data_IF_752496760899
#
_entry.id   IF_752496760899
#
_cell.length_a   1.000
_cell.length_b   1.000
_cell.length_c   1.000
_cell.angle_alpha   90.00
_cell.angle_beta   90.00
_cell.angle_gamma   90.00
#
_symmetry.space_group_name_H-M   'P 1'
#
loop_
_entity.id
_entity.type
_entity.pdbx_description
1 polymer ?
#
# COMPACT_ATOMS: atom_id res chain seq x y z
N UNK A 1 19.40 4.47 10.46
CA UNK A 1 18.68 4.79 10.94
C UNK A 1 18.02 6.42 10.63
N UNK A 2 16.92 6.52 9.83
CA UNK A 2 16.63 7.55 10.18
C UNK A 2 15.60 8.00 11.70
N UNK A 3 15.41 9.07 12.32
CA UNK A 3 14.64 9.00 13.40
C UNK A 3 13.09 9.63 13.23
N UNK A 4 12.45 9.28 14.37
CA UNK A 4 10.64 9.86 13.90
C UNK A 4 10.91 11.24 13.62
N UNK A 5 9.79 11.54 13.34
CA UNK A 5 10.04 13.11 12.80
C UNK A 5 10.89 13.90 11.92
N UNK A 6 11.79 13.26 11.76
CA UNK A 6 13.22 13.78 11.40
C UNK A 6 13.19 14.72 9.92
N UNK A 7 11.84 14.35 9.08
CA UNK A 7 12.10 15.40 8.09
C UNK A 7 10.42 15.99 8.21
N UNK A 8 10.02 15.75 8.98
CA UNK A 8 8.52 16.43 9.02
C UNK A 8 8.23 17.91 9.15
N UNK A 9 7.43 18.20 8.08
CA UNK A 9 7.07 18.97 7.21
C UNK A 9 8.19 20.12 5.96
N UNK A 10 9.18 19.26 6.05
CA UNK A 10 10.12 19.71 4.72
C UNK A 10 9.16 20.19 3.65
N UNK A 11 7.98 20.78 3.50
CA UNK A 11 7.17 21.15 2.31
C UNK A 11 7.78 21.50 1.14
N UNK A 12 9.38 22.13 1.01
CA UNK A 12 9.46 22.32 -0.03
C UNK A 12 10.63 21.07 -0.82
N UNK A 13 10.87 20.03 -0.19
CA UNK A 13 11.60 18.93 -0.80
C UNK A 13 10.42 18.18 -1.92
N UNK A 14 11.60 18.36 -2.85
CA UNK A 14 10.78 17.48 -4.22
C UNK A 14 11.12 15.96 -4.71
N UNK A 15 12.42 15.81 -4.25
CA UNK A 15 12.57 14.39 -4.18
C UNK A 15 13.90 13.74 -3.10
N UNK A 16 13.43 12.64 -2.75
CA UNK A 16 14.90 12.05 -1.63
C UNK A 16 15.20 10.87 -2.14
N UNK A 17 16.35 11.15 -1.45
CA UNK A 17 16.86 9.46 -1.94
C UNK A 17 17.58 9.30 -0.45
N UNK A 18 17.23 7.88 -0.18
CA UNK A 18 17.62 7.45 1.03
C UNK A 18 19.20 6.62 0.57
N UNK A 19 19.99 6.83 1.74
CA UNK A 19 21.45 6.45 1.38
C UNK A 19 21.49 5.04 1.84
N UNK A 20 22.04 4.01 1.32
CA UNK A 20 22.33 2.94 1.37
C UNK A 20 22.99 2.50 2.88
N UNK A 21 22.74 2.90 3.52
CA UNK A 21 23.55 2.69 5.04
C UNK A 21 21.79 2.81 5.96
N UNK A 22 20.78 3.33 5.47
CA UNK A 22 19.92 3.21 5.91
C UNK A 22 19.08 1.99 5.74
N UNK A 23 18.69 1.51 7.06
CA UNK A 23 17.60 0.07 6.95
C UNK A 23 16.30 0.37 7.58
N UNK A 24 16.33 1.61 8.78
CA UNK A 24 15.39 1.67 9.21
C UNK A 24 15.03 3.45 9.07
N UNK A 25 13.26 3.71 9.04
CA UNK A 25 12.96 4.94 9.61
C UNK A 25 11.90 4.94 10.50
N UNK A 26 11.93 5.96 11.30
CA UNK A 26 10.83 6.10 12.12
C UNK A 26 9.25 6.85 11.83
N UNK A 27 8.80 6.80 13.00
CA UNK A 27 7.28 7.51 12.28
C UNK A 27 7.13 8.85 12.19
N UNK A 28 6.24 8.56 11.74
CA UNK A 28 6.06 10.80 11.06
C UNK A 28 7.43 10.85 10.82
N UNK A 29 8.42 10.48 9.79
CA UNK A 29 9.21 10.80 9.48
C UNK A 29 9.79 11.67 8.32
N UNK A 30 8.91 11.52 7.37
CA UNK A 30 8.44 12.81 6.01
C UNK A 30 7.58 13.13 6.37
N UNK A 31 6.46 12.97 7.71
CA UNK A 31 5.32 13.62 7.61
C UNK A 31 4.81 14.62 6.63
N UNK A 32 3.69 15.35 5.99
CA UNK A 32 3.31 16.47 5.30
C UNK A 32 4.48 17.11 4.80
N UNK A 33 5.47 16.41 4.13
CA UNK A 33 6.18 17.25 2.88
C UNK A 33 5.44 17.33 1.50
N UNK A 34 4.40 18.20 1.61
CA UNK A 34 3.53 17.92 0.75
C UNK A 34 4.22 18.75 -1.05
N UNK A 35 4.95 18.46 -1.05
CA UNK A 35 5.93 18.76 -2.37
C UNK A 35 6.82 17.46 -3.18
N UNK A 36 6.99 16.73 -1.96
CA UNK A 36 7.69 15.26 -2.43
C UNK A 36 7.04 14.75 -3.30
N UNK A 37 7.57 14.25 -4.31
CA UNK A 37 7.10 13.58 -5.57
C UNK A 37 7.09 12.52 -5.86
N UNK A 38 8.99 12.24 -5.89
CA UNK A 38 9.84 10.93 -5.35
C UNK A 38 10.42 10.32 -4.13
N UNK A 39 10.55 9.41 -3.52
CA UNK A 39 11.46 8.97 -2.36
C UNK A 39 11.77 7.60 -3.30
N UNK A 40 13.34 7.89 -2.99
CA UNK A 40 14.20 6.56 -3.46
C UNK A 40 14.23 5.74 -1.99
N UNK A 41 14.19 4.37 -2.05
CA UNK A 41 14.63 3.71 -0.93
C UNK A 41 15.68 2.65 -0.92
N UNK A 42 16.76 2.35 -0.43
CA UNK A 42 17.90 1.41 -0.57
C UNK A 42 16.70 -0.12 -0.09
N UNK A 43 17.62 -0.85 -0.74
CA UNK A 43 17.47 -2.49 -1.17
C UNK A 43 17.76 -2.91 0.52
N UNK A 44 18.23 -2.48 1.71
CA UNK A 44 18.74 -2.94 2.95
C UNK A 44 17.57 -2.19 3.21
N UNK A 45 16.51 -1.95 3.50
CA UNK A 45 15.71 -0.95 4.30
C UNK A 45 15.02 -2.09 4.65
N UNK A 46 14.55 -2.01 5.92
CA UNK A 46 13.26 -3.50 6.08
C UNK A 46 12.14 -3.15 6.76
N UNK A 47 12.02 -1.54 7.17
CA UNK A 47 11.34 -1.18 7.89
C UNK A 47 11.06 0.25 8.01
N UNK A 48 9.68 1.20 7.96
CA UNK A 48 9.76 2.26 8.19
C UNK A 48 8.40 2.35 9.20
N UNK A 49 8.24 3.42 9.66
CA UNK A 49 7.67 4.17 10.70
C UNK A 49 6.01 4.24 10.66
N UNK A 50 4.92 4.38 11.77
CA UNK A 50 3.59 4.45 11.25
C UNK A 50 3.59 5.87 10.83
N UNK A 51 2.87 6.31 9.70
CA UNK A 51 2.41 7.72 9.41
C UNK A 51 3.32 8.15 8.55
N UNK A 52 4.77 7.71 8.39
CA UNK A 52 5.87 7.97 7.96
C UNK A 52 5.95 9.02 6.46
N UNK A 53 5.11 8.68 5.25
CA UNK A 53 4.68 9.38 4.25
C UNK A 53 3.39 10.31 4.48
N UNK A 54 2.62 10.48 5.52
CA UNK A 54 1.50 10.40 5.65
C UNK A 54 1.52 12.28 5.05
N UNK A 55 -0.03 12.51 4.53
CA UNK A 55 0.07 13.83 3.67
C UNK A 55 1.09 14.43 2.46
N UNK A 56 1.64 13.76 1.99
CA UNK A 56 2.38 13.97 0.99
C UNK A 56 1.99 13.92 -0.46
N UNK A 57 1.15 15.10 -0.39
CA UNK A 57 0.14 15.09 -1.40
C UNK A 57 0.67 15.32 -2.84
N UNK A 58 1.63 15.20 -3.17
CA UNK A 58 2.42 15.34 -4.66
C UNK A 58 3.11 13.86 -4.71
N UNK A 59 3.42 12.91 -4.04
CA UNK A 59 3.90 11.94 -3.87
C UNK A 59 3.12 11.02 -5.22
N UNK A 60 3.76 10.94 -6.09
CA UNK A 60 3.40 9.90 -7.44
C UNK A 60 3.19 8.46 -7.45
N UNK A 61 4.58 7.87 -6.94
CA UNK A 61 4.78 6.92 -6.89
C UNK A 61 5.98 6.35 -6.02
N UNK A 62 5.74 5.17 -5.48
CA UNK A 62 6.18 4.41 -4.37
C UNK A 62 6.39 3.70 -4.94
N UNK A 63 8.00 2.55 -5.03
CA UNK A 63 8.41 1.80 -4.81
C UNK A 63 9.24 0.83 -3.84
N UNK A 64 8.56 0.09 -3.10
CA UNK A 64 8.91 -0.13 -1.33
C UNK A 64 9.84 -1.43 -1.42
N UNK A 65 11.09 -1.54 -0.70
CA UNK A 65 12.24 -2.42 -1.37
C UNK A 65 11.64 -3.72 -0.35
N UNK A 66 12.67 -4.81 -0.99
CA UNK A 66 12.39 -6.34 -0.68
C UNK A 66 13.03 -5.98 0.71
N UNK A 67 12.75 -6.95 1.43
CA UNK A 67 12.58 -7.43 2.82
C UNK A 67 11.84 -6.60 3.97
N UNK A 68 11.09 -5.53 3.07
CA UNK A 68 9.41 -4.93 3.77
C UNK A 68 8.75 -5.84 4.34
N UNK A 69 8.88 -6.32 5.23
CA UNK A 69 7.26 -7.53 5.11
C UNK A 69 6.32 -7.01 6.06
N UNK A 70 5.49 -5.30 6.46
CA UNK A 70 4.49 -4.95 6.93
C UNK A 70 4.42 -3.53 6.49
N UNK A 71 3.53 -2.90 5.74
CA UNK A 71 3.36 -1.33 5.36
C UNK A 71 2.39 -0.70 6.78
N UNK A 72 3.28 0.00 7.40
CA UNK A 72 2.98 0.06 8.85
C UNK A 72 1.31 0.98 8.56
N UNK A 73 0.64 1.44 9.74
CA UNK A 73 -0.28 2.19 9.83
C UNK A 73 -1.12 3.67 9.37
N UNK A 74 -1.40 3.85 8.33
CA UNK A 74 -1.49 5.24 8.16
C UNK A 74 0.15 6.08 7.24
N UNK A 75 0.85 4.79 6.72
CA UNK A 75 2.03 5.23 5.98
C UNK A 75 2.05 6.26 4.74
N UNK A 76 1.06 5.65 3.88
CA UNK A 76 0.65 6.52 2.93
C UNK A 76 -0.52 6.95 2.79
N UNK A 77 -0.93 7.05 4.31
CA UNK A 77 -2.53 8.04 3.51
C UNK A 77 -2.39 9.62 3.18
N UNK A 78 -3.90 9.78 2.58
CA UNK A 78 -3.54 11.10 2.48
C UNK A 78 -2.59 11.53 0.91
N UNK A 79 -2.14 10.36 0.45
CA UNK A 79 -0.86 10.82 -1.15
C UNK A 79 -1.54 11.05 -2.00
N UNK A 80 -2.46 11.41 -2.22
CA UNK A 80 -3.96 12.13 -3.28
C UNK A 80 -3.30 11.94 -4.48
N UNK A 81 -2.14 12.00 -4.91
CA UNK A 81 -1.52 12.27 -6.26
C UNK A 81 -0.65 10.56 -6.62
N UNK A 82 -0.67 9.59 -5.62
CA UNK A 82 -0.27 8.21 -5.62
C UNK A 82 -0.74 7.86 -6.44
N UNK A 83 -0.41 7.05 -7.75
CA UNK A 83 -0.92 6.51 -8.46
C UNK A 83 -0.60 4.76 -8.80
N UNK A 84 0.49 4.78 -8.19
CA UNK A 84 1.53 3.60 -8.74
C UNK A 84 2.11 3.19 -7.42
N UNK A 85 2.25 2.30 -6.48
CA UNK A 85 2.69 1.63 -5.90
C UNK A 85 3.21 -0.30 -6.01
N UNK A 86 4.34 -0.05 -6.39
CA UNK A 86 5.65 -1.51 -6.23
C UNK A 86 5.36 -2.03 -4.63
N UNK A 87 4.92 -3.26 -4.61
CA UNK A 87 4.82 -3.59 -3.23
C UNK A 87 6.16 -4.93 -3.34
N UNK A 88 6.47 -5.27 -2.67
CA UNK A 88 7.69 -6.29 -2.50
C UNK A 88 7.18 -7.69 -2.21
N UNK A 89 7.71 -9.04 -2.89
CA UNK A 89 7.49 -10.02 -2.25
C UNK A 89 7.41 -10.54 -1.34
N UNK A 90 8.13 -9.64 -0.34
CA UNK A 90 8.61 -10.10 0.85
C UNK A 90 6.98 -9.80 1.84
N UNK A 91 6.60 -8.87 1.67
CA UNK A 91 5.48 -8.16 2.45
C UNK A 91 4.33 -9.79 3.00
N UNK A 92 4.45 -9.09 4.09
CA UNK A 92 3.10 -10.22 4.62
C UNK A 92 1.77 -9.37 5.37
N UNK A 93 1.77 -8.24 5.67
CA UNK A 93 1.06 -7.15 6.36
C UNK A 93 0.33 -6.09 5.46
N UNK A 94 -0.68 -5.71 5.67
CA UNK A 94 -1.06 -4.22 5.08
C UNK A 94 -1.75 -3.85 6.02
N UNK A 95 -1.17 -2.51 7.45
CA UNK A 95 -1.97 -2.49 8.62
C UNK A 95 -2.80 -1.03 7.67
N UNK A 96 -3.61 -1.04 9.08
CA UNK A 96 -4.87 -0.33 9.04
C UNK A 96 -4.51 1.12 8.13
N UNK A 97 -5.30 1.75 7.30
CA UNK A 97 -5.00 3.30 6.84
C UNK A 97 -4.34 2.87 5.62
N UNK A 98 -2.97 2.28 5.72
CA UNK A 98 -2.09 2.21 4.64
C UNK A 98 -1.96 3.50 3.48
N UNK A 99 -3.10 3.18 2.85
CA UNK A 99 -3.19 4.03 1.35
C UNK A 99 -4.96 4.46 1.66
N UNK A 100 -4.96 4.88 2.82
CA UNK A 100 -6.36 5.59 3.16
C UNK A 100 -6.32 7.00 2.18
N UNK A 101 -6.97 7.34 1.54
CA UNK A 101 -7.28 8.64 0.48
C UNK A 101 -5.93 8.93 -0.36
N UNK A 102 -5.98 7.51 -0.79
CA UNK A 102 -5.02 7.93 -2.01
C UNK A 102 -6.06 8.28 -3.37
N UNK A 103 -6.46 9.07 -3.28
CA UNK A 103 -7.29 8.85 -4.54
C UNK A 103 -7.48 8.85 -6.17
N UNK A 104 -6.00 8.76 -6.06
CA UNK A 104 -5.55 8.29 -7.34
C UNK A 104 -5.33 6.93 -7.99
N UNK A 105 -4.92 6.07 -6.33
CA UNK A 105 -5.03 4.42 -6.54
C UNK A 105 -6.11 3.81 -6.76
N UNK A 106 -6.12 3.61 -8.29
CA UNK A 106 -6.83 2.94 -8.66
C UNK A 106 -6.62 1.46 -9.08
N UNK A 107 -5.24 1.14 -8.64
CA UNK A 107 -5.27 -0.54 -9.03
C UNK A 107 -3.75 -0.71 -8.58
N UNK A 108 -3.96 -1.89 -8.00
CA UNK A 108 -3.00 -2.57 -7.03
C UNK A 108 -2.41 -3.68 -7.66
N UNK A 109 -1.30 -3.98 -7.01
CA UNK A 109 -1.26 -5.61 -6.98
C UNK A 109 -0.59 -5.93 -5.38
N UNK A 110 -1.36 -6.73 -5.33
CA UNK A 110 -1.21 -7.45 -3.78
C UNK A 110 -0.44 -8.83 -3.99
N UNK A 111 1.30 -8.37 -3.62
CA UNK A 111 2.03 -9.64 -3.60
C UNK A 111 1.19 -11.46 -2.86
N UNK A 112 1.66 -12.54 -3.22
CA UNK A 112 2.04 -13.77 -2.91
C UNK A 112 1.71 -14.13 -1.35
N UNK A 113 2.92 -13.52 -0.95
CA UNK A 113 3.23 -13.37 0.54
C UNK A 113 2.34 -12.29 1.39
N UNK A 114 1.08 -11.64 1.34
CA UNK A 114 0.39 -11.30 1.81
C UNK A 114 -0.48 -11.84 2.34
N UNK A 115 -0.70 -11.97 3.61
CA UNK A 115 -1.73 -12.82 4.71
C UNK A 115 -2.62 -12.10 5.53
N UNK A 116 -2.49 -11.00 5.65
CA UNK A 116 -3.43 -9.83 6.24
C UNK A 116 -3.16 -8.24 5.38
N UNK A 117 -4.40 -8.10 5.16
CA UNK A 117 -4.95 -6.66 4.74
C UNK A 117 -6.10 -6.16 5.72
N UNK A 118 -5.69 -5.24 6.44
CA UNK A 118 -5.94 -4.78 7.79
C UNK A 118 -7.47 -3.80 7.39
N UNK A 119 -8.45 -3.01 8.63
CA UNK A 119 -9.47 -2.40 8.18
C UNK A 119 -9.09 -0.98 7.21
N UNK A 120 -9.64 -0.66 6.33
CA UNK A 120 -9.72 0.54 5.54
C UNK A 120 -7.93 0.56 5.23
N UNK A 121 -7.31 -0.01 4.53
CA UNK A 121 -5.41 -0.39 4.28
C UNK A 121 -5.53 0.61 2.79
N UNK A 122 -6.25 0.12 2.09
CA UNK A 122 -7.15 0.54 1.09
C UNK A 122 -8.01 1.79 0.92
N UNK A 123 -8.34 2.49 -0.31
CA UNK A 123 -9.26 3.86 -0.14
C UNK A 123 -10.69 3.39 0.12
N UNK A 124 -11.61 3.11 0.45
CA UNK A 124 -12.93 2.82 0.55
C UNK A 124 -13.81 3.70 -0.13
N UNK A 125 -13.40 5.16 -0.83
CA UNK A 125 -14.41 6.09 -1.53
C UNK A 125 -14.38 6.43 -2.61
N UNK A 126 -13.49 5.07 -3.63
CA UNK A 126 -13.42 5.62 -4.79
C UNK A 126 -13.47 4.17 -5.49
N UNK A 127 -14.21 3.81 -6.47
CA UNK A 127 -14.11 2.67 -6.97
C UNK A 127 -12.43 2.17 -7.92
N UNK A 128 -11.68 1.51 -6.97
CA UNK A 128 -10.70 0.76 -7.43
C UNK A 128 -11.14 0.17 -8.66
N UNK A 129 -10.32 0.45 -9.64
CA UNK A 129 -10.68 -0.71 -11.32
C UNK A 129 -10.63 -2.08 -10.77
N UNK A 130 -8.94 -2.21 -10.76
CA UNK A 130 -8.38 -3.48 -10.66
C UNK A 130 -7.47 -3.64 -9.97
N UNK A 131 -7.92 -4.66 -8.67
CA UNK A 131 -7.18 -5.54 -7.97
C UNK A 131 -6.84 -6.51 -8.39
N UNK A 132 -5.14 -7.18 -8.60
CA UNK A 132 -4.42 -8.22 -8.48
C UNK A 132 -4.41 -8.70 -7.32
N UNK A 133 -4.31 -9.97 -6.90
CA UNK A 133 -4.32 -10.76 -5.63
C UNK A 133 -3.69 -12.04 -6.13
N UNK A 134 -2.12 -12.24 -5.72
CA UNK A 134 -0.97 -12.74 -5.95
C UNK A 134 -1.53 -14.12 -5.36
N UNK A 135 -2.04 -13.98 -4.29
CA UNK A 135 -1.99 -15.21 -3.20
C UNK A 135 -2.85 -16.05 -2.97
N UNK A 136 -2.63 -17.23 -3.12
CA UNK A 136 -3.03 -18.43 -3.51
C UNK A 136 -4.65 -18.86 -2.77
N UNK A 137 -4.24 -18.39 -1.37
CA UNK A 137 -5.42 -18.15 -0.27
C UNK A 137 -5.62 -16.51 0.47
N UNK A 138 -6.65 -16.96 0.04
CA UNK A 138 -7.14 -15.18 0.44
C UNK A 138 -6.89 -14.29 1.52
N UNK A 139 -6.24 -13.76 1.94
CA UNK A 139 -5.62 -12.69 2.74
C UNK A 139 -6.60 -12.71 3.91
N UNK A 140 -7.09 -12.91 4.78
CA UNK A 140 -8.12 -11.87 6.15
C UNK A 140 -7.85 -10.54 5.48
N UNK A 141 -9.15 -10.40 5.19
CA UNK A 141 -9.38 -9.06 4.56
C UNK A 141 -10.07 -8.22 5.57
N UNK A 142 -9.68 -7.32 6.36
CA UNK A 142 -11.07 -6.23 7.00
C UNK A 142 -11.53 -5.40 6.28
N UNK A 143 -12.50 -5.06 7.34
CA UNK A 143 -13.83 -4.19 6.36
C UNK A 143 -13.04 -2.89 5.63
N UNK A 144 -14.18 -1.95 5.21
CA UNK A 144 -13.67 -0.32 4.40
C UNK A 144 -12.54 -0.70 3.01
N UNK A 145 -12.31 -1.64 2.68
CA UNK A 145 -11.05 -1.95 1.84
C UNK A 145 -11.70 -1.72 0.25
N UNK A 146 -11.04 -1.02 -0.79
CA UNK A 146 -11.23 -0.96 -2.39
C UNK A 146 -12.34 -0.50 -2.78
N UNK A 147 -13.41 0.26 -2.03
CA UNK A 147 -14.46 1.07 -2.16
C UNK A 147 -15.25 -0.19 -2.26
N UNK A 148 -16.72 0.02 -2.75
CA UNK A 148 -17.85 -0.66 -2.74
C UNK A 148 -18.71 -0.73 -4.09
N UNK A 149 -18.39 -1.82 -5.02
CA UNK A 149 -17.68 -2.84 -4.80
C UNK A 149 -16.21 -2.51 -5.43
N UNK A 150 -15.54 -2.57 -5.38
CA UNK A 150 -14.35 -2.68 -6.79
C UNK A 150 -14.93 -3.37 -7.50
N UNK A 151 -14.52 -3.16 -8.62
CA UNK A 151 -15.18 -3.75 -10.19
C UNK A 151 -14.38 -5.11 -10.35
N UNK A 152 -12.64 -5.28 -10.48
CA UNK A 152 -12.11 -7.05 -11.00
C UNK A 152 -11.49 -6.54 -9.87
N UNK A 153 -11.69 -8.17 -8.95
CA UNK A 153 -10.33 -8.69 -8.79
C UNK A 153 -9.60 -9.81 -9.85
N UNK A 154 -8.43 -10.11 -9.76
CA UNK A 154 -7.69 -10.62 -10.65
C UNK A 154 -7.24 -11.78 -9.75
N UNK A 155 -7.06 -13.35 -9.76
CA UNK A 155 -6.58 -13.90 -8.93
C UNK A 155 -5.62 -15.46 -9.71
N UNK A 156 -5.22 -16.02 -8.94
CA UNK A 156 -4.75 -17.29 -9.82
C UNK A 156 -5.78 -18.20 -10.00
N UNK A 157 -5.65 -19.01 -11.18
CA UNK A 157 -6.50 -19.49 -12.05
C UNK A 157 -7.23 -20.33 -11.02
N UNK A 158 -6.50 -21.52 -10.42
CA UNK A 158 -6.72 -22.29 -9.04
C UNK A 158 -7.12 -21.66 -8.40
N UNK A 159 -7.44 -20.55 -8.00
CA UNK A 159 -7.89 -19.91 -6.77
C UNK A 159 -9.46 -19.02 -7.12
N UNK A 160 -9.67 -19.02 -8.26
CA UNK A 160 -11.06 -18.25 -8.21
C UNK A 160 -12.10 -18.99 -7.21
N UNK A 161 -12.37 -20.15 -7.36
CA UNK A 161 -13.31 -20.72 -6.51
C UNK A 161 -13.45 -20.46 -4.99
N UNK A 162 -11.67 -20.59 -4.59
CA UNK A 162 -11.74 -19.91 -3.26
C UNK A 162 -12.09 -18.44 -2.55
N UNK A 163 -12.09 -18.08 -3.19
CA UNK A 163 -11.98 -16.18 -3.33
C UNK A 163 -13.42 -16.26 -3.61
N UNK A 164 -14.50 -16.83 -4.70
CA UNK A 164 -15.63 -16.89 -4.61
C UNK A 164 -16.39 -17.21 -3.40
N UNK A 165 -15.92 -18.55 -2.86
CA UNK A 165 -16.30 -19.03 -1.28
C UNK A 165 -15.85 -18.34 -0.37
N UNK A 166 -15.13 -17.19 -0.45
CA UNK A 166 -15.03 -16.28 1.09
C UNK A 166 -15.70 -14.93 0.58
N UNK A 167 -17.20 -15.21 1.99
CA UNK A 167 -17.72 -14.01 2.06
C UNK A 167 -17.54 -12.51 2.05
N UNK A 168 -16.15 -12.35 2.66
CA UNK A 168 -15.39 -11.37 2.61
C UNK A 168 -14.96 -10.75 1.23
N UNK A 169 -14.22 -11.36 0.18
CA UNK A 169 -13.82 -11.00 -0.77
C UNK A 169 -14.92 -11.10 -1.78
N UNK A 170 -16.05 -12.14 -1.43
CA UNK A 170 -16.84 -12.30 -2.54
C UNK A 170 -18.00 -10.89 -2.77
N UNK A 171 -18.02 -10.30 -1.41
CA UNK A 171 -18.88 -9.00 -1.20
C UNK A 171 -17.80 -7.59 -1.55
N UNK A 172 -16.61 -7.70 -1.80
CA UNK A 172 -15.65 -6.71 -2.09
C UNK A 172 -15.95 -6.34 -3.39
N UNK A 173 -16.17 -6.95 -3.85
CA UNK A 173 -15.75 -7.22 -5.47
C UNK A 173 -16.96 -7.21 -6.65
N UNK A 174 -17.09 -6.70 -7.36
CA UNK A 174 -18.03 -7.03 -8.90
C UNK A 174 -18.29 -8.11 -9.26
N UNK A 175 -16.75 -8.67 -9.65
CA UNK A 175 -16.37 -9.49 -10.67
C UNK A 175 -14.93 -10.25 -9.90
N UNK A 176 -15.01 -11.63 -9.90
CA UNK A 176 -13.90 -12.41 -9.59
C UNK A 176 -13.28 -13.36 -10.31
N UNK A 177 -12.20 -13.20 -11.06
CA UNK A 177 -11.81 -13.79 -12.20
C UNK A 177 -10.46 -14.35 -11.87
N UNK A 178 -9.77 -15.24 -13.27
CA UNK A 178 -8.82 -15.79 -12.98
C UNK A 178 -7.75 -14.28 -13.77
N UNK A 179 -6.73 -14.59 -13.36
CA UNK A 179 -5.43 -13.76 -13.84
C UNK A 179 -5.46 -13.93 -15.52
N UNK A 180 -5.25 -12.58 -16.69
CA UNK A 180 -5.38 -12.95 -17.68
C UNK A 180 -3.69 -13.65 -18.32
#
# INVERSE_FOLDING_TARGET
RIGDYAFMLCSFVTKVVIPESVTSMGDWAFWHCQSLKRITFPDRMVRFGEWAFYENESLQSVCIPEGVTTIPSSAFARCHNLTCVIMPGSLQTICGGAFSQCHKLTDVTIPDGVTVIETGAFPSYLDMAVVTCLAVIPPELGKDNFGLPAKILYVPAGSVEVYRKNAVWREAFETIAALP
#
